data_IF_035447445973
#
_entry.id   IF_035447445973
#
_cell.length_a   1.000
_cell.length_b   1.000
_cell.length_c   1.000
_cell.angle_alpha   90.00
_cell.angle_beta   90.00
_cell.angle_gamma   90.00
#
_symmetry.space_group_name_H-M   'P 1'
#
loop_
_entity.id
_entity.type
_entity.pdbx_description
1 polymer ?
#
# COMPACT_ATOMS: atom_id res chain seq x y z
N UNK A 1 -23.89 51.71 5.18
CA UNK A 1 -23.87 49.94 5.25
C UNK A 1 -22.64 49.60 4.02
N UNK A 2 -21.69 49.18 4.36
CA UNK A 2 -20.26 48.80 3.84
C UNK A 2 -20.50 47.14 3.57
N UNK A 3 -19.79 46.98 2.45
CA UNK A 3 -19.72 45.71 1.79
C UNK A 3 -18.80 44.78 2.41
N UNK A 4 -18.77 44.04 3.04
CA UNK A 4 -17.79 43.25 3.44
C UNK A 4 -16.79 42.27 2.22
N UNK A 5 -15.93 41.78 2.69
CA UNK A 5 -15.38 41.35 1.13
C UNK A 5 -15.56 39.96 1.57
N UNK A 6 -16.48 38.85 0.41
CA UNK A 6 -17.02 37.63 1.15
C UNK A 6 -15.92 36.68 0.94
N UNK A 7 -14.99 36.31 1.69
CA UNK A 7 -13.52 35.18 1.75
C UNK A 7 -14.29 34.17 0.92
N UNK A 8 -13.81 34.33 -0.09
CA UNK A 8 -13.21 32.82 -0.94
C UNK A 8 -12.69 31.85 -0.40
N UNK A 9 -13.51 31.60 0.71
CA UNK A 9 -12.90 29.92 1.04
C UNK A 9 -12.40 29.05 -0.49
N UNK A 10 -11.07 29.30 -0.44
CA UNK A 10 -10.25 28.37 -1.14
C UNK A 10 -11.01 26.53 -1.23
N UNK A 11 -11.40 26.50 -2.13
CA UNK A 11 -12.18 24.96 -2.45
C UNK A 11 -10.83 23.94 -1.77
N UNK A 12 -11.41 22.99 -0.78
CA UNK A 12 -10.43 22.01 -0.15
C UNK A 12 -9.91 21.76 -1.68
N UNK A 13 -8.64 21.35 -1.37
CA UNK A 13 -7.43 20.58 -2.65
C UNK A 13 -7.97 19.79 -2.72
N UNK A 14 -7.85 19.10 -4.50
CA UNK A 14 -8.60 17.55 -4.47
C UNK A 14 -8.46 16.44 -3.51
N UNK A 15 -8.49 15.74 -3.26
CA UNK A 15 -8.94 14.85 -2.25
C UNK A 15 -8.21 13.70 -3.71
N UNK A 16 -7.09 13.29 -3.56
CA UNK A 16 -6.10 12.00 -4.64
C UNK A 16 -7.58 11.72 -5.61
N UNK A 17 -6.72 11.77 -7.07
CA UNK A 17 -7.44 10.78 -7.54
C UNK A 17 -7.27 9.17 -7.59
N UNK A 18 -8.04 8.16 -7.40
CA UNK A 18 -7.29 6.79 -7.94
C UNK A 18 -7.53 6.62 -9.17
N UNK A 19 -6.45 5.20 -9.29
CA UNK A 19 -6.67 5.19 -10.91
C UNK A 19 -5.69 3.32 -10.57
N UNK A 20 -6.47 2.35 -11.38
CA UNK A 20 -5.62 1.22 -11.77
C UNK A 20 -3.87 1.76 -11.58
N UNK A 21 -3.05 1.06 -11.52
CA UNK A 21 -1.39 0.66 -11.35
C UNK A 21 -1.07 0.98 -13.20
N UNK A 22 -0.22 0.78 -13.39
CA UNK A 22 0.25 0.91 -14.61
C UNK A 22 1.59 1.07 -15.31
N UNK A 23 2.09 1.08 -16.07
CA UNK A 23 3.67 1.32 -16.63
C UNK A 23 4.51 2.41 -15.83
N UNK A 24 3.02 3.52 -16.40
CA UNK A 24 4.12 4.81 -16.40
C UNK A 24 4.37 5.44 -15.02
N UNK A 25 3.60 4.81 -14.18
CA UNK A 25 3.35 4.54 -12.23
C UNK A 25 4.95 3.81 -11.70
N UNK A 26 5.77 3.00 -12.60
CA UNK A 26 6.64 2.29 -12.19
C UNK A 26 7.58 3.13 -11.24
N UNK A 27 8.81 4.24 -12.04
CA UNK A 27 9.37 5.18 -11.45
C UNK A 27 8.87 5.54 -10.08
N UNK A 28 7.93 6.48 -10.44
CA UNK A 28 7.25 7.10 -9.18
C UNK A 28 6.93 6.06 -8.05
N UNK A 29 6.52 4.80 -8.16
CA UNK A 29 6.05 3.63 -7.37
C UNK A 29 7.23 3.22 -6.71
N UNK A 30 8.78 3.28 -7.20
CA UNK A 30 9.95 2.62 -6.92
C UNK A 30 10.56 3.60 -6.02
N UNK A 31 10.51 4.93 -6.11
CA UNK A 31 10.86 6.30 -5.57
C UNK A 31 9.88 6.33 -4.12
N UNK A 32 8.25 6.34 -4.22
CA UNK A 32 7.42 6.28 -2.92
C UNK A 32 7.68 4.97 -2.07
N UNK A 33 8.04 3.57 -2.34
CA UNK A 33 8.36 2.39 -1.62
C UNK A 33 9.71 2.50 -1.44
N UNK A 34 11.07 3.38 -1.88
CA UNK A 34 11.90 3.32 -1.27
C UNK A 34 11.83 4.53 0.05
N UNK A 35 11.08 5.61 -0.14
CA UNK A 35 11.12 6.52 1.08
C UNK A 35 10.44 6.18 1.67
N UNK A 36 9.45 5.27 1.69
CA UNK A 36 8.46 4.76 2.67
C UNK A 36 9.28 4.04 3.67
N UNK A 37 10.21 3.23 2.83
CA UNK A 37 10.85 2.51 3.70
C UNK A 37 12.31 3.23 4.78
N UNK A 38 12.36 4.08 4.06
CA UNK A 38 13.50 5.11 4.99
C UNK A 38 13.07 5.77 5.91
N UNK A 39 11.42 6.30 6.00
CA UNK A 39 10.57 6.93 6.91
C UNK A 39 10.18 5.64 7.82
N UNK A 40 10.22 4.10 7.24
CA UNK A 40 10.02 3.67 8.42
C UNK A 40 11.24 2.76 9.29
N UNK A 41 12.11 2.65 8.72
CA UNK A 41 13.47 2.53 9.34
C UNK A 41 14.36 3.22 8.62
N UNK A 42 14.96 4.17 9.45
CA UNK A 42 16.06 5.27 8.97
C UNK A 42 17.76 4.21 8.87
N UNK A 43 17.81 3.09 9.16
CA UNK A 43 18.81 2.36 9.20
C UNK A 43 18.74 1.65 7.88
N UNK A 44 18.21 1.61 7.01
CA UNK A 44 17.61 0.75 5.83
C UNK A 44 18.68 0.99 4.82
N UNK A 45 19.20 2.20 3.96
CA UNK A 45 20.30 2.01 3.52
C UNK A 45 21.98 1.37 4.14
N UNK A 46 21.53 1.22 5.38
CA UNK A 46 23.19 0.23 6.19
C UNK A 46 22.89 -1.40 5.86
N UNK A 47 21.59 -2.14 5.71
CA UNK A 47 20.98 -3.22 5.62
C UNK A 47 22.11 -3.97 4.51
N UNK A 48 22.09 -5.10 4.68
CA UNK A 48 22.38 -6.09 3.07
C UNK A 48 21.98 -6.06 2.05
N UNK A 49 22.02 -5.92 0.94
CA UNK A 49 21.63 -5.62 -0.24
C UNK A 49 20.60 -6.41 -0.32
N UNK A 50 20.72 -7.91 0.01
CA UNK A 50 19.64 -9.09 -0.21
C UNK A 50 18.24 -8.58 1.02
N UNK A 51 18.35 -7.93 1.80
CA UNK A 51 17.69 -7.80 2.86
C UNK A 51 16.91 -6.57 2.33
N UNK A 52 17.31 -5.16 2.00
CA UNK A 52 16.72 -4.29 1.31
C UNK A 52 16.10 -4.75 -0.18
N UNK A 53 16.42 -5.35 -0.98
CA UNK A 53 15.81 -5.81 -2.41
C UNK A 53 14.71 -6.28 -1.75
N UNK A 54 14.52 -7.46 0.01
CA UNK A 54 13.65 -8.14 0.06
C UNK A 54 12.47 -7.38 0.69
N UNK A 55 12.72 -6.13 1.07
CA UNK A 55 11.87 -5.51 1.87
C UNK A 55 10.89 -4.53 0.55
N UNK A 56 11.95 -3.88 -0.01
CA UNK A 56 11.10 -3.42 -1.32
C UNK A 56 9.69 -4.51 -2.06
N UNK A 57 8.70 -3.68 -2.26
CA UNK A 57 7.95 -4.35 -2.94
C UNK A 57 7.97 -3.99 -4.35
N UNK A 58 8.64 -3.08 -5.32
CA UNK A 58 8.70 -2.25 -6.81
C UNK A 58 9.90 -2.85 -7.15
N UNK A 59 10.19 -4.07 -6.96
CA UNK A 59 11.24 -4.22 -8.10
C UNK A 59 10.06 -4.46 -9.32
N UNK A 60 10.84 -4.30 -10.58
CA UNK A 60 9.81 -4.59 -11.97
C UNK A 60 9.11 -5.24 -12.18
N UNK A 61 9.76 -6.81 -11.66
CA UNK A 61 8.56 -7.72 -11.78
C UNK A 61 7.41 -7.81 -11.05
N UNK A 62 7.77 -7.42 -10.12
CA UNK A 62 6.60 -7.14 -8.83
C UNK A 62 5.96 -6.34 -9.60
N UNK A 63 6.27 -5.89 -10.04
CA UNK A 63 5.21 -4.36 -10.35
C UNK A 63 4.45 -4.59 -11.83
N UNK A 64 4.92 -5.24 -12.82
CA UNK A 64 4.41 -6.00 -13.80
C UNK A 64 2.95 -7.28 -13.06
N UNK A 65 3.62 -7.42 -12.19
CA UNK A 65 2.69 -8.65 -11.46
C UNK A 65 1.45 -7.67 -10.93
N UNK A 66 1.39 -6.86 -10.55
CA UNK A 66 0.77 -6.15 -9.33
C UNK A 66 -0.23 -5.56 -10.32
N UNK A 67 0.51 -5.12 -11.40
CA UNK A 67 -0.35 -4.13 -12.60
C UNK A 67 -1.16 -5.16 -13.00
N UNK A 68 -1.42 -6.42 -13.06
CA UNK A 68 -1.95 -7.18 -13.87
C UNK A 68 -3.12 -8.35 -12.81
N UNK A 69 -2.97 -7.62 -11.47
CA UNK A 69 -3.74 -8.54 -10.61
C UNK A 69 -5.31 -7.80 -10.33
N UNK A 70 -5.55 -6.47 -11.11
CA UNK A 70 -6.80 -5.71 -11.29
C UNK A 70 -7.50 -5.30 -9.37
N UNK A 71 -6.10 -5.19 -8.81
CA UNK A 71 -6.08 -5.13 -7.31
C UNK A 71 -5.32 -4.07 -6.99
N UNK A 72 -4.66 -3.45 -8.02
CA UNK A 72 -3.66 -2.78 -7.35
C UNK A 72 -3.60 -1.08 -7.84
N UNK A 73 -3.56 -0.14 -7.11
CA UNK A 73 -4.36 0.89 -7.13
C UNK A 73 -2.58 2.35 -6.73
N UNK A 74 -2.78 3.54 -7.85
CA UNK A 74 -1.83 4.74 -7.20
C UNK A 74 -2.94 5.52 -6.49
N UNK A 75 -2.62 6.39 -5.74
CA UNK A 75 -3.66 7.71 -5.49
C UNK A 75 -2.72 8.79 -5.82
N UNK A 76 -3.03 9.72 -6.73
CA UNK A 76 -2.77 10.84 -7.40
C UNK A 76 -3.01 12.62 -6.60
N UNK A 77 -1.74 13.10 -6.28
CA UNK A 77 -2.41 14.26 -6.15
C UNK A 77 -1.80 15.37 -6.99
N UNK A 78 -1.72 16.30 -7.36
CA UNK A 78 -1.20 17.01 -8.45
C UNK A 78 -0.83 17.04 -9.54
N UNK A 79 -0.83 16.19 -10.11
CA UNK A 79 -0.66 14.77 -11.53
C UNK A 79 0.77 14.12 -10.46
N UNK A 80 1.18 13.97 -9.49
CA UNK A 80 2.02 12.92 -8.79
C UNK A 80 1.47 12.03 -7.82
N UNK A 81 2.46 10.73 -7.82
CA UNK A 81 1.73 9.84 -6.95
C UNK A 81 1.80 10.07 -5.53
N UNK A 82 1.24 10.09 -4.84
CA UNK A 82 0.84 10.23 -3.77
C UNK A 82 0.91 8.71 -2.57
N UNK A 83 0.59 7.66 -3.16
CA UNK A 83 -0.34 6.77 -2.31
C UNK A 83 -0.12 5.75 -3.21
N UNK A 84 0.21 4.12 -2.61
CA UNK A 84 0.09 3.19 -3.45
C UNK A 84 -0.52 1.56 -2.49
N UNK A 85 -1.39 0.95 -3.79
CA UNK A 85 -1.63 -0.95 -2.97
C UNK A 85 -1.40 -1.04 -3.84
N UNK A 86 -0.56 -2.55 -3.19
CA UNK A 86 -0.29 -3.09 -3.96
C UNK A 86 -1.13 -5.04 -3.42
N UNK A 87 -2.03 -5.23 -4.37
CA UNK A 87 -3.22 -6.60 -3.68
C UNK A 87 -2.93 -7.53 -4.73
N UNK A 88 -3.28 -8.98 -4.42
CA UNK A 88 -3.48 -9.14 -5.43
C UNK A 88 -4.37 -10.82 -4.61
N UNK A 89 -5.40 -11.51 -5.55
CA UNK A 89 -6.45 -12.72 -5.20
C UNK A 89 -5.36 -13.98 -4.61
N UNK A 90 -5.52 -14.45 -3.59
CA UNK A 90 -4.97 -15.56 -2.71
C UNK A 90 -6.42 -17.17 -2.88
N UNK A 91 -6.13 -17.53 -3.02
CA UNK A 91 -7.16 -18.82 -3.33
C UNK A 91 -6.68 -19.95 -1.41
N UNK A 92 -7.83 -19.77 -0.66
CA UNK A 92 -7.68 -20.54 0.58
C UNK A 92 -8.34 -21.60 0.34
N UNK A 93 -8.99 -22.17 -0.83
CA UNK A 93 -9.64 -23.55 -0.68
C UNK A 93 -11.30 -23.68 -1.21
N UNK A 94 -11.79 -22.97 -1.05
CA UNK A 94 -13.11 -22.60 -1.13
C UNK A 94 -13.29 -21.46 -2.00
N UNK A 95 -13.39 -20.22 -1.51
CA UNK A 95 -13.39 -19.03 -1.56
C UNK A 95 -12.10 -18.32 -1.72
N UNK A 96 -11.90 -17.48 -2.56
CA UNK A 96 -10.08 -16.49 -2.63
C UNK A 96 -10.37 -15.06 -1.62
N UNK A 97 -9.32 -14.53 -1.14
CA UNK A 97 -9.11 -13.46 -0.66
C UNK A 97 -8.74 -12.69 -1.62
N UNK A 98 -8.63 -10.75 -0.80
CA UNK A 98 -8.12 -10.65 -1.76
C UNK A 98 -6.68 -10.06 -0.76
N UNK A 99 -5.15 -10.23 -0.50
CA UNK A 99 -4.37 -9.77 0.38
C UNK A 99 -3.54 -8.77 -0.24
N UNK A 100 -3.07 -8.00 0.14
CA UNK A 100 -2.54 -6.54 0.79
C UNK A 100 -0.97 -6.77 0.94
N UNK A 101 -0.13 -6.87 -0.14
CA UNK A 101 1.57 -7.39 -0.19
C UNK A 101 1.65 -5.48 0.76
N UNK A 102 1.51 -4.47 0.02
CA UNK A 102 2.18 -3.14 1.25
C UNK A 102 1.18 -2.41 0.65
N UNK A 103 0.36 -0.77 1.18
CA UNK A 103 -0.04 0.21 1.50
C UNK A 103 0.81 1.48 2.21
N UNK A 104 1.00 2.14 1.26
CA UNK A 104 2.15 3.48 0.94
C UNK A 104 1.29 4.59 0.80
N UNK A 105 2.12 5.57 1.49
CA UNK A 105 1.82 6.88 1.14
C UNK A 105 2.71 8.08 1.35
N UNK A 106 3.46 8.98 0.85
CA UNK A 106 4.42 9.65 0.54
C UNK A 106 4.62 10.05 2.50
N UNK A 107 5.99 9.70 2.71
CA UNK A 107 6.68 9.98 3.65
C UNK A 107 6.23 11.67 4.45
N UNK A 108 6.05 12.10 5.66
CA UNK A 108 6.23 13.19 6.08
C UNK A 108 4.62 14.06 5.74
N UNK A 109 3.74 13.75 4.97
CA UNK A 109 2.51 13.57 4.73
C UNK A 109 1.41 14.15 6.17
N UNK A 110 0.58 15.46 6.40
CA UNK A 110 -0.05 14.93 7.33
C UNK A 110 -1.00 14.43 7.96
N UNK A 111 -1.19 14.03 9.59
CA UNK A 111 -1.78 12.63 9.46
C UNK A 111 -3.55 12.86 8.81
N UNK A 112 -3.93 14.05 9.08
CA UNK A 112 -5.19 13.63 8.36
C UNK A 112 -5.09 13.21 6.63
N UNK A 113 -4.36 14.24 6.18
CA UNK A 113 -4.06 13.50 4.90
C UNK A 113 -3.60 12.37 4.66
N UNK A 114 -2.66 12.00 5.12
CA UNK A 114 -2.38 10.34 5.11
C UNK A 114 -3.70 9.75 5.50
N UNK A 115 -4.45 9.68 6.11
CA UNK A 115 -5.51 8.91 6.40
C UNK A 115 -6.50 8.63 5.37
N UNK A 116 -7.01 9.91 4.68
CA UNK A 116 -7.77 10.72 3.25
C UNK A 116 -7.41 9.09 2.42
N UNK A 117 -5.40 9.39 2.12
CA UNK A 117 -4.99 8.84 1.01
C UNK A 117 -5.30 7.07 1.02
N UNK A 118 -5.35 6.92 2.64
CA UNK A 118 -4.73 5.42 3.08
C UNK A 118 -6.72 4.85 2.70
N UNK A 119 -7.32 5.58 3.47
CA UNK A 119 -9.01 5.06 2.67
C UNK A 119 -9.40 5.38 1.36
N UNK A 120 -9.11 6.11 0.69
CA UNK A 120 -9.19 6.25 -0.56
C UNK A 120 -8.92 4.83 -1.68
N UNK A 121 -7.28 4.75 -1.34
CA UNK A 121 -6.92 3.18 -1.93
C UNK A 121 -7.34 2.29 -1.45
N UNK A 122 -7.80 2.00 -0.41
CA UNK A 122 -8.70 1.15 0.50
C UNK A 122 -10.45 0.39 -0.23
N UNK A 123 -10.88 1.94 -0.58
CA UNK A 123 -12.29 2.00 -1.14
C UNK A 123 -12.11 1.72 -1.85
N UNK A 124 -11.03 1.91 -2.91
CA UNK A 124 -10.59 1.08 -4.29
C UNK A 124 -10.36 0.12 -4.60
N UNK A 125 -9.61 -0.69 -3.63
CA UNK A 125 -9.53 -1.84 -3.80
C UNK A 125 -10.58 -2.55 -3.19
N UNK A 126 -11.44 -2.11 -2.55
CA UNK A 126 -12.68 -3.12 -1.78
C UNK A 126 -13.68 -3.12 -3.15
N UNK A 127 -13.39 -2.05 -3.98
CA UNK A 127 -14.68 -2.11 -4.93
C UNK A 127 -14.28 -3.22 -5.92
N UNK A 128 -12.70 -2.83 -6.36
CA UNK A 128 -12.12 -4.35 -7.27
C UNK A 128 -12.47 -5.52 -6.39
N UNK A 129 -12.75 -6.03 -5.34
CA UNK A 129 -13.07 -7.27 -4.55
C UNK A 129 -14.03 -7.77 -4.48
N UNK A 130 -15.24 -6.60 -4.43
CA UNK A 130 -16.71 -6.64 -4.73
C UNK A 130 -16.86 -6.83 -6.60
N UNK A 131 -16.36 -6.21 -7.26
CA UNK A 131 -16.44 -6.53 -8.51
C UNK A 131 -15.86 -7.80 -9.23
N UNK A 132 -15.12 -8.57 -8.35
CA UNK A 132 -15.12 -9.77 -9.07
C UNK A 132 -15.34 -11.01 -7.82
N UNK A 133 -16.23 -10.96 -6.99
CA UNK A 133 -17.02 -11.61 -5.88
C UNK A 133 -15.75 -12.20 -4.98
N UNK A 134 -15.38 -11.20 -4.43
CA UNK A 134 -14.20 -10.94 -3.57
C UNK A 134 -14.81 -10.71 -2.14
N UNK A 135 -15.12 -11.48 -0.98
CA UNK A 135 -15.95 -11.14 0.02
C UNK A 135 -15.08 -10.30 1.10
N UNK A 136 -13.43 -10.86 1.61
CA UNK A 136 -12.76 -10.99 2.41
C UNK A 136 -10.92 -10.05 1.78
N UNK A 137 -10.71 -9.38 2.55
CA UNK A 137 -9.39 -8.42 2.30
C UNK A 137 -8.57 -8.77 3.41
N UNK A 138 -7.14 -9.00 3.65
CA UNK A 138 -6.21 -9.13 4.57
C UNK A 138 -5.34 -8.13 4.18
N UNK A 139 -5.00 -7.18 5.28
CA UNK A 139 -4.31 -5.46 4.77
C UNK A 139 -4.11 -5.27 6.47
N UNK A 140 -2.28 -5.43 6.71
CA UNK A 140 -1.52 -4.72 8.29
C UNK A 140 -1.97 -3.19 8.20
N UNK A 141 -2.45 -2.66 9.06
CA UNK A 141 -3.41 -0.95 9.03
C UNK A 141 -2.09 -0.40 9.67
N UNK A 142 -2.05 0.88 9.16
CA UNK A 142 -0.90 1.56 9.68
C UNK A 142 -1.15 1.54 11.05
N UNK A 143 -0.03 2.15 11.84
CA UNK A 143 0.19 2.39 13.42
C UNK A 143 -0.79 3.51 13.68
N UNK A 144 -1.55 3.31 14.75
CA UNK A 144 -2.45 4.92 15.32
C UNK A 144 -3.70 5.47 14.24
N UNK A 145 -3.89 4.51 12.98
CA UNK A 145 -5.36 4.76 12.54
C UNK A 145 -6.38 3.80 12.88
N UNK A 146 -7.56 4.51 12.76
CA UNK A 146 -8.48 3.53 13.90
C UNK A 146 -9.73 3.26 12.87
N UNK A 147 -9.63 1.87 12.51
CA UNK A 147 -9.82 1.27 11.74
C UNK A 147 -11.36 0.72 11.35
N UNK A 148 -12.04 1.57 12.27
CA UNK A 148 -13.50 1.32 12.58
C UNK A 148 -14.88 2.35 11.84
N UNK A 149 -14.27 3.78 11.84
CA UNK A 149 -14.42 4.91 11.91
C UNK A 149 -15.25 5.02 9.84
N UNK A 150 -13.66 4.74 9.38
CA UNK A 150 -13.59 5.25 7.74
C UNK A 150 -13.63 3.97 6.87
N UNK A 151 -13.88 2.72 7.31
CA UNK A 151 -13.90 1.53 6.61
C UNK A 151 -14.78 1.09 6.47
N UNK A 152 -15.74 0.54 7.71
CA UNK A 152 -17.25 0.35 7.84
C UNK A 152 -16.53 -1.53 8.90
N UNK A 153 -17.26 -3.03 8.80
CA UNK A 153 -16.93 -3.89 9.26
C UNK A 153 -15.38 -3.82 8.74
N UNK A 154 -14.47 -3.37 9.66
CA UNK A 154 -12.72 -4.09 9.68
C UNK A 154 -12.82 -4.38 11.18
N UNK A 155 -12.27 -5.68 11.17
CA UNK A 155 -11.72 -6.23 12.73
C UNK A 155 -10.21 -6.80 12.39
N UNK A 156 -9.26 -6.69 13.69
CA UNK A 156 -8.09 -6.79 13.86
C UNK A 156 -8.26 -8.42 14.15
N UNK A 157 -7.23 -9.25 13.22
CA UNK A 157 -7.11 -10.35 13.39
C UNK A 157 -5.95 -10.80 13.44
N UNK A 158 -5.02 -11.06 14.59
CA UNK A 158 -3.74 -11.85 15.18
C UNK A 158 -2.82 -10.34 14.90
N UNK A 159 -1.38 -10.82 14.59
CA UNK A 159 -1.00 -9.90 14.30
C UNK A 159 0.46 -10.68 13.11
N UNK A 160 0.87 -10.10 12.32
CA UNK A 160 1.57 -10.36 10.95
C UNK A 160 3.11 -10.79 11.35
N UNK A 161 3.69 -11.66 11.28
CA UNK A 161 5.43 -11.90 11.44
C UNK A 161 6.30 -12.13 10.37
N UNK A 162 7.27 -12.02 10.09
CA UNK A 162 8.25 -12.13 9.12
C UNK A 162 9.39 -12.72 9.56
N UNK A 163 9.93 -13.99 9.18
CA UNK A 163 11.40 -14.63 9.49
C UNK A 163 11.94 -14.72 7.91
N UNK A 164 13.09 -14.11 8.53
CA UNK A 164 14.14 -13.96 6.91
C UNK A 164 15.03 -15.39 7.19
N UNK A 165 14.86 -16.43 6.16
CA UNK A 165 15.82 -17.88 6.19
C UNK A 165 16.83 -17.84 5.52
N UNK A 166 17.42 -16.42 5.44
CA UNK A 166 18.50 -16.41 4.52
C UNK A 166 18.96 -16.95 3.68
N UNK A 167 20.19 -17.59 2.82
CA UNK A 167 20.66 -18.25 1.45
C UNK A 167 20.65 -19.42 1.48
N UNK A 168 20.24 -20.45 0.24
CA UNK A 168 19.76 -21.51 0.05
C UNK A 168 21.27 -22.46 0.33
N UNK A 169 22.33 -21.84 0.41
CA UNK A 169 23.83 -22.65 1.31
C UNK A 169 23.65 -22.85 2.68
N UNK A 170 22.60 -21.57 3.40
CA UNK A 170 22.23 -21.56 4.99
C UNK A 170 21.51 -22.19 5.52
N UNK A 171 20.30 -22.71 4.54
CA UNK A 171 19.11 -23.22 5.24
C UNK A 171 19.11 -24.74 4.31
N UNK A 172 20.13 -25.12 3.69
CA UNK A 172 19.99 -26.60 3.02
C UNK A 172 19.96 -27.69 4.88
N UNK A 173 18.79 -29.04 4.07
CA UNK A 173 18.81 -29.86 5.19
C UNK A 173 20.19 -30.60 5.01
N UNK A 174 20.95 -30.78 6.12
CA UNK A 174 21.78 -32.25 6.18
C UNK A 174 21.44 -33.31 5.16
N UNK A 175 22.36 -33.74 4.46
CA UNK A 175 21.56 -34.89 4.03
C UNK A 175 21.96 -36.10 4.79
N UNK A 176 20.33 -36.99 4.44
CA UNK A 176 20.49 -38.11 5.65
C UNK A 176 21.01 -39.18 4.27
N UNK A 177 22.18 -39.31 4.86
CA UNK A 177 22.90 -40.45 4.74
C UNK A 177 22.56 -41.48 5.41
#
# INVERSE_FOLDING_TARGET
MTHEPQDALAAPAPVAAYRALNELDFEAVAALDLAAQLELDPDFAGLPEREREGRLSSSLGALKFYARTDHSFVAMRAGEVCGLVLAQSVWQGDKPIVLVRTLLTTPGLELPLRHDIYAGLLRALFKSAYDTAVYEIHFVPQPGWPLAGDLGDVRRVGDYAVRHLGSREETALPSLD
#
